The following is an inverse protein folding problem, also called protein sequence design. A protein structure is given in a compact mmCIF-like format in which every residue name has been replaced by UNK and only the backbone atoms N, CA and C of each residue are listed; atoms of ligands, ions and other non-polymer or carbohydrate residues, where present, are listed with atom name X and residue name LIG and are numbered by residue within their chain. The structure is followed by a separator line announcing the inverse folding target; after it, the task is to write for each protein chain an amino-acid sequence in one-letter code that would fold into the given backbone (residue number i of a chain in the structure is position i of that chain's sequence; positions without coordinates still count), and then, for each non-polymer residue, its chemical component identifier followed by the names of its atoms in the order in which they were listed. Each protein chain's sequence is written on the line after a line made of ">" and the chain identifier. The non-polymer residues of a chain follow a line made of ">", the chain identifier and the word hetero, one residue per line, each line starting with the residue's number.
data_IF_953020253417
#
_entry.id   IF_953020253417
#
_cell.length_a   1.000
_cell.length_b   1.000
_cell.length_c   1.000
_cell.angle_alpha   90.00
_cell.angle_beta   90.00
_cell.angle_gamma   90.00
#
_symmetry.space_group_name_H-M   'P 1'
#
loop_
_entity.id
_entity.type
_entity.pdbx_description
1 polymer ?
#
# COMPACT_ATOMS: atom_id res chain seq x y z
N UNK A 1 6.88 -15.18 27.54
CA UNK A 1 5.57 -14.58 26.97
C UNK A 1 6.37 -13.25 26.00
N UNK A 2 6.93 -12.43 26.29
CA UNK A 2 7.95 -11.72 25.61
C UNK A 2 8.96 -11.60 24.80
N UNK A 3 9.21 -12.71 24.87
CA UNK A 3 10.01 -13.46 23.32
C UNK A 3 9.08 -14.03 21.99
N UNK A 4 8.38 -14.73 22.25
CA UNK A 4 7.00 -14.81 21.85
C UNK A 4 6.32 -13.73 20.84
N UNK A 5 5.85 -13.02 21.80
CA UNK A 5 5.37 -11.68 20.72
C UNK A 5 6.37 -10.67 20.31
N UNK A 6 7.80 -10.84 20.39
CA UNK A 6 8.86 -10.30 19.94
C UNK A 6 9.13 -11.12 18.18
N UNK A 7 8.86 -12.80 18.03
CA UNK A 7 9.29 -13.59 17.47
C UNK A 7 7.54 -13.09 16.34
N UNK A 8 6.16 -13.20 16.63
CA UNK A 8 4.94 -13.25 16.22
C UNK A 8 5.21 -11.87 15.46
N UNK A 9 5.51 -10.57 16.17
CA UNK A 9 6.00 -9.51 15.54
C UNK A 9 7.05 -8.97 14.47
N UNK A 10 8.07 -10.01 14.49
CA UNK A 10 8.94 -9.83 13.24
C UNK A 10 8.84 -11.01 12.27
N UNK A 11 8.17 -11.87 12.33
CA UNK A 11 7.38 -12.82 11.55
C UNK A 11 6.13 -12.08 10.64
N UNK A 12 5.13 -11.40 11.44
CA UNK A 12 4.55 -10.23 11.22
C UNK A 12 4.57 -8.92 9.87
N UNK A 13 6.09 -8.66 10.24
CA UNK A 13 6.40 -7.31 9.86
C UNK A 13 7.20 -8.15 8.42
N UNK A 14 7.65 -9.56 8.30
CA UNK A 14 8.45 -10.12 7.67
C UNK A 14 7.10 -10.14 6.18
N UNK A 15 6.24 -11.00 6.56
CA UNK A 15 5.07 -11.49 5.85
C UNK A 15 4.50 -9.95 5.11
N UNK A 16 4.50 -9.09 5.95
CA UNK A 16 4.13 -7.30 5.12
C UNK A 16 5.06 -6.87 4.83
N UNK A 17 5.95 -7.55 4.70
CA UNK A 17 7.36 -7.02 3.51
C UNK A 17 7.20 -7.14 2.33
N UNK A 18 7.08 -8.69 2.02
CA UNK A 18 7.00 -9.80 1.26
C UNK A 18 5.27 -9.84 0.25
N UNK A 19 4.29 -8.90 1.56
CA UNK A 19 2.86 -9.13 0.68
C UNK A 19 2.89 -7.67 0.51
N UNK A 20 3.57 -6.54 0.63
CA UNK A 20 3.67 -5.59 0.04
C UNK A 20 4.98 -5.49 -1.63
N UNK A 21 5.65 -6.14 -1.81
CA UNK A 21 6.43 -6.70 -2.55
C UNK A 21 5.32 -6.92 -3.45
N UNK A 22 4.91 -8.15 -3.06
CA UNK A 22 4.11 -8.66 -3.85
C UNK A 22 2.79 -7.83 -4.84
N UNK A 23 2.22 -7.09 -3.90
CA UNK A 23 1.08 -6.53 -3.94
C UNK A 23 1.53 -5.25 -5.35
N UNK A 24 2.99 -4.56 -5.07
CA UNK A 24 3.96 -3.84 -5.66
C UNK A 24 3.94 -4.21 -7.49
N UNK A 25 4.54 -5.73 -6.76
CA UNK A 25 4.41 -6.53 -8.60
C UNK A 25 3.16 -6.81 -9.19
N UNK A 26 2.31 -7.00 -8.93
CA UNK A 26 0.73 -7.00 -9.17
C UNK A 26 0.06 -6.06 -9.97
N UNK A 27 -0.02 -5.11 -8.68
CA UNK A 27 -0.38 -3.67 -9.25
C UNK A 27 0.41 -3.16 -10.39
N UNK A 28 1.66 -3.18 -10.32
CA UNK A 28 2.74 -2.63 -11.76
C UNK A 28 1.75 -3.77 -13.09
N UNK A 29 1.94 -5.09 -12.77
CA UNK A 29 1.85 -5.73 -14.14
C UNK A 29 0.23 -5.05 -14.78
N UNK A 30 -1.20 -5.01 -13.62
CA UNK A 30 -1.81 -4.39 -13.91
C UNK A 30 -2.10 -3.31 -14.69
N UNK A 31 -1.37 -2.23 -14.29
CA UNK A 31 -1.54 -0.33 -14.26
C UNK A 31 -0.43 -0.59 -15.88
N UNK A 32 0.45 -1.38 -16.38
CA UNK A 32 1.27 -1.36 -17.20
C UNK A 32 0.39 -2.11 -18.53
N UNK A 33 -0.68 -2.64 -18.28
CA UNK A 33 -1.52 -3.78 -19.33
C UNK A 33 -0.60 -5.11 -19.37
N UNK A 34 0.24 -5.56 -18.53
CA UNK A 34 1.19 -6.68 -18.65
C UNK A 34 0.29 -7.61 -17.85
N UNK A 35 -0.63 -8.32 -18.86
CA UNK A 35 -1.25 -9.99 -18.32
C UNK A 35 -0.48 -10.91 -18.01
N UNK A 36 0.53 -10.91 -18.99
CA UNK A 36 0.96 -11.96 -19.34
C UNK A 36 2.44 -12.35 -18.39
N UNK A 37 2.04 -13.16 -17.18
CA UNK A 37 3.23 -13.89 -16.64
C UNK A 37 4.10 -14.58 -17.61
N UNK A 38 5.41 -14.68 -17.79
CA UNK A 38 5.57 -15.74 -18.94
C UNK A 38 5.92 -16.91 -18.02
N UNK A 39 5.50 -17.95 -19.14
CA UNK A 39 5.73 -19.70 -18.31
C UNK A 39 7.13 -20.06 -18.23
N UNK A 40 8.33 -19.21 -18.47
CA UNK A 40 9.14 -19.64 -18.70
C UNK A 40 9.75 -19.01 -17.19
N UNK A 41 10.94 -20.21 -16.77
CA UNK A 41 11.41 -20.22 -15.36
C UNK A 41 10.49 -20.45 -14.03
N UNK A 42 8.87 -20.38 -14.22
CA UNK A 42 8.45 -20.76 -12.89
C UNK A 42 7.73 -19.51 -12.46
N UNK A 43 8.44 -18.71 -12.64
CA UNK A 43 7.65 -16.90 -12.18
C UNK A 43 6.35 -17.44 -12.44
N UNK A 44 5.55 -17.70 -13.10
CA UNK A 44 4.03 -17.83 -12.92
C UNK A 44 3.49 -18.21 -11.20
N UNK A 45 4.32 -19.68 -11.28
CA UNK A 45 3.84 -20.59 -10.28
C UNK A 45 4.45 -19.69 -8.75
N UNK A 46 5.40 -19.03 -9.22
CA UNK A 46 5.67 -18.02 -7.73
C UNK A 46 5.34 -17.32 -7.53
N UNK A 47 4.36 -16.11 -8.25
CA UNK A 47 3.58 -14.94 -8.42
C UNK A 47 2.02 -15.56 -7.58
N UNK A 48 1.74 -16.58 -8.33
CA UNK A 48 0.02 -17.39 -7.87
C UNK A 48 0.52 -17.74 -6.16
N UNK A 49 1.68 -18.65 -5.78
CA UNK A 49 1.81 -18.64 -4.50
C UNK A 49 1.64 -17.48 -3.81
N UNK A 50 2.33 -16.80 -3.87
CA UNK A 50 2.23 -15.60 -3.07
C UNK A 50 0.95 -14.56 -2.91
N UNK A 51 0.55 -14.47 -4.14
CA UNK A 51 -0.80 -14.19 -4.37
C UNK A 51 -2.33 -14.51 -3.19
N UNK A 52 -2.07 -15.99 -3.52
CA UNK A 52 -2.88 -16.97 -2.32
C UNK A 52 -2.55 -16.52 -0.97
N UNK A 53 -0.98 -16.08 -0.70
CA UNK A 53 -0.54 -16.26 1.30
C UNK A 53 -1.10 -14.50 1.48
N UNK A 54 -0.81 -13.42 0.19
CA UNK A 54 -1.41 -12.36 1.05
C UNK A 54 -3.05 -12.03 0.61
N UNK A 55 -3.64 -12.75 -0.19
CA UNK A 55 -4.92 -13.21 0.46
C UNK A 55 -5.55 -13.29 1.45
N UNK A 56 -4.80 -14.43 1.96
CA UNK A 56 -4.43 -15.29 3.45
C UNK A 56 -4.55 -13.83 4.42
N UNK A 57 -3.34 -12.99 4.13
CA UNK A 57 -2.92 -12.60 5.23
C UNK A 57 -4.07 -11.29 5.11
N UNK A 58 -4.61 -10.78 3.97
CA UNK A 58 -5.76 -9.64 4.13
C UNK A 58 -6.93 -10.10 4.62
N UNK A 59 -7.62 -11.35 4.63
CA UNK A 59 -8.44 -12.29 5.30
C UNK A 59 -8.28 -12.03 6.72
N UNK A 60 -7.07 -12.62 6.83
CA UNK A 60 -6.35 -12.46 8.39
C UNK A 60 -7.12 -11.47 9.02
N UNK A 61 -6.63 -9.78 8.10
CA UNK A 61 -6.67 -8.81 8.88
C UNK A 61 -8.68 -8.32 9.12
N UNK A 62 -9.40 -9.16 7.84
CA UNK A 62 -10.61 -8.75 8.08
C UNK A 62 -11.03 -9.55 9.31
N UNK A 63 -10.60 -10.64 9.51
CA UNK A 63 -11.51 -11.47 10.65
C UNK A 63 -11.63 -11.13 11.74
N UNK A 64 -9.88 -10.14 12.38
CA UNK A 64 -9.61 -9.63 12.92
C UNK A 64 -10.75 -8.29 13.50
N UNK A 65 -10.49 -7.33 12.53
CA UNK A 65 -11.93 -6.31 12.59
C UNK A 65 -13.06 -6.95 13.03
N UNK A 66 -13.55 -8.46 12.53
CA UNK A 66 -14.40 -8.80 12.68
C UNK A 66 -15.33 -9.30 14.04
N UNK A 67 -13.45 -9.75 14.96
CA UNK A 67 -13.91 -10.86 15.97
C UNK A 67 -13.46 -9.90 16.72
N UNK A 68 -13.12 -8.58 16.99
CA UNK A 68 -12.59 -7.26 17.94
C UNK A 68 -13.88 -6.88 17.97
N UNK A 69 -14.75 -7.04 18.75
CA UNK A 69 -15.99 -6.49 19.24
C UNK A 69 -15.70 -5.09 20.18
N UNK A 70 -16.23 -3.78 19.39
CA UNK A 70 -15.88 -2.64 20.07
C UNK A 70 -16.66 -3.00 21.50
N UNK A 71 -15.25 -2.82 22.37
CA UNK A 71 -15.41 -2.02 23.41
C UNK A 71 -16.08 -0.98 23.71
N UNK A 72 -17.11 -0.74 24.61
CA UNK A 72 -17.63 0.56 24.80
C UNK A 72 -16.81 1.83 24.61
N UNK A 73 -15.40 1.77 24.36
CA UNK A 73 -14.41 2.76 24.23
C UNK A 73 -13.41 2.94 22.89
N UNK A 74 -13.51 1.86 22.02
CA UNK A 74 -12.84 1.70 20.79
C UNK A 74 -13.94 2.09 19.64
N UNK A 75 -13.05 3.78 19.28
CA UNK A 75 -13.61 4.01 18.39
C UNK A 75 -13.82 2.98 17.24
N UNK A 76 -15.04 3.58 16.16
CA UNK A 76 -15.58 2.56 15.38
C UNK A 76 -14.42 3.26 14.28
N UNK A 77 -13.87 2.66 13.28
CA UNK A 77 -12.65 2.47 12.18
C UNK A 77 -13.21 2.56 10.82
N UNK A 78 -12.66 3.06 9.98
CA UNK A 78 -13.21 2.56 8.23
C UNK A 78 -13.51 1.41 8.33
N UNK A 79 -12.80 0.39 8.35
CA UNK A 79 -13.04 -1.04 8.29
C UNK A 79 -13.97 -1.77 8.72
N UNK A 80 -14.62 -1.42 10.42
CA UNK A 80 -16.03 -1.09 10.33
C UNK A 80 -16.83 -0.74 10.05
N UNK A 81 -16.95 0.46 9.17
CA UNK A 81 -17.85 1.10 8.51
C UNK A 81 -18.23 -0.01 6.73
N UNK A 82 -17.31 -0.29 6.25
CA UNK A 82 -16.95 -0.73 5.33
C UNK A 82 -17.58 -2.21 5.26
N UNK A 83 -16.95 -3.16 6.72
CA UNK A 83 -17.61 -4.17 6.47
C UNK A 83 -19.19 -4.55 7.16
N UNK A 84 -19.73 -3.65 8.14
CA UNK A 84 -21.06 -3.18 8.16
C UNK A 84 -21.84 -2.97 6.91
N UNK A 85 -21.73 -1.93 5.62
CA UNK A 85 -22.20 -1.89 4.91
C UNK A 85 -21.77 -3.02 3.72
N UNK A 86 -20.86 -3.84 3.98
CA UNK A 86 -20.58 -5.11 2.85
C UNK A 86 -22.25 -6.17 3.50
N UNK A 87 -22.82 -6.13 4.39
CA UNK A 87 -24.16 -6.78 5.15
C UNK A 87 -25.04 -6.37 4.67
N UNK A 88 -25.14 -5.30 4.22
CA UNK A 88 -26.52 -4.48 3.49
C UNK A 88 -27.30 -5.27 2.48
N UNK A 89 -28.45 -6.18 2.64
CA UNK A 89 -28.45 -6.92 1.65
C UNK A 89 -29.46 -6.08 0.57
N UNK A 90 -30.22 -4.93 1.02
CA UNK A 90 -30.75 -4.09 0.58
C UNK A 90 -29.75 -2.88 -0.50
N UNK A 91 -28.71 -2.71 -0.24
CA UNK A 91 -27.87 -1.74 -0.81
C UNK A 91 -27.49 -1.67 -2.50
N UNK A 92 -28.46 -0.74 -2.86
CA UNK A 92 -27.89 -0.63 -4.51
C UNK A 92 -26.91 -1.08 -4.85
N UNK A 93 -25.89 -0.99 -4.82
CA UNK A 93 -24.49 -1.36 -4.79
C UNK A 93 -23.57 -2.27 -3.61
N UNK A 94 -23.67 -3.72 -3.73
CA UNK A 94 -23.03 -4.40 -2.92
C UNK A 94 -21.63 -4.17 -3.12
N UNK A 95 -20.56 -3.78 -1.55
CA UNK A 95 -19.79 -3.85 -1.40
C UNK A 95 -19.08 -5.51 -1.07
N UNK A 96 -18.26 -5.89 -2.22
CA UNK A 96 -18.10 -7.06 -2.10
C UNK A 96 -17.33 -7.31 -0.91
N UNK A 97 -15.84 -8.50 0.06
CA UNK A 97 -15.25 -8.44 0.43
C UNK A 97 -13.70 -8.02 -0.03
N UNK A 98 -13.77 -8.22 -1.25
CA UNK A 98 -12.65 -8.34 -2.22
C UNK A 98 -12.73 -7.08 -2.61
N UNK A 99 -13.87 -5.84 -2.32
CA UNK A 99 -13.67 -4.54 -2.44
C UNK A 99 -12.86 -4.01 -1.05
N UNK A 100 -13.12 -4.22 -0.25
CA UNK A 100 -12.91 -3.62 1.20
C UNK A 100 -11.26 -4.48 0.93
N UNK A 101 -10.93 -5.77 0.84
CA UNK A 101 -9.06 -5.63 0.47
C UNK A 101 -8.73 -4.73 -0.42
N UNK A 102 -9.26 -4.41 -1.24
CA UNK A 102 -8.63 -3.46 -2.11
C UNK A 102 -8.68 -2.03 -1.51
N UNK A 103 -9.62 -1.69 -1.21
CA UNK A 103 -9.22 -0.50 -0.29
C UNK A 103 -8.28 -0.49 0.81
N UNK A 104 -8.00 -1.73 1.47
CA UNK A 104 -7.03 -1.92 2.33
C UNK A 104 -5.43 -1.59 1.46
N UNK A 105 -5.66 -2.40 0.45
CA UNK A 105 -3.96 -2.27 -0.66
C UNK A 105 -3.66 -0.70 -0.72
N UNK A 106 -4.73 -0.27 -1.62
CA UNK A 106 -4.85 1.72 -1.58
C UNK A 106 -4.18 1.97 -0.58
N UNK A 107 -4.92 2.28 0.49
CA UNK A 107 -4.96 2.76 1.78
C UNK A 107 -3.65 2.62 2.19
N UNK A 108 -3.00 1.45 2.34
CA UNK A 108 -1.58 1.27 2.43
C UNK A 108 -0.76 1.88 1.46
N UNK A 109 -0.75 1.41 0.16
CA UNK A 109 -0.10 1.87 -0.99
C UNK A 109 0.20 3.62 -0.93
N UNK A 110 -0.81 4.56 -0.34
CA UNK A 110 -0.67 5.60 -0.23
C UNK A 110 -0.24 6.08 0.52
N UNK A 111 -0.47 5.60 1.92
CA UNK A 111 0.57 5.76 3.27
C UNK A 111 1.79 5.65 2.96
N UNK A 112 2.38 5.26 2.38
CA UNK A 112 4.35 4.91 1.84
C UNK A 112 4.42 5.54 0.71
N UNK A 113 3.46 5.86 -0.33
CA UNK A 113 4.11 6.48 -1.42
C UNK A 113 4.07 8.08 -0.91
N UNK A 114 3.40 8.84 0.40
CA UNK A 114 2.93 9.82 0.44
C UNK A 114 4.23 10.30 1.80
N UNK A 115 4.68 9.17 2.43
CA UNK A 115 5.85 9.00 3.65
C UNK A 115 7.11 9.36 3.06
N UNK A 116 7.46 8.61 1.20
CA UNK A 116 8.41 8.53 0.25
C UNK A 116 7.98 9.83 0.05
N UNK A 117 7.50 10.41 -0.55
CA UNK A 117 7.11 12.28 -1.33
C UNK A 117 7.63 12.72 -0.06
N UNK A 118 7.22 12.92 1.21
CA UNK A 118 7.58 13.80 2.07
C UNK A 118 9.55 13.81 2.70
N UNK A 119 9.85 11.89 2.75
CA UNK A 119 11.28 12.30 3.34
C UNK A 119 12.23 13.08 1.79
N UNK A 120 11.55 13.41 0.68
CA UNK A 120 12.56 13.80 0.04
C UNK A 120 11.70 15.35 -0.08
N UNK A 121 12.94 16.68 0.77
CA UNK A 121 12.96 17.66 0.99
C UNK A 121 12.76 18.75 -0.68
N UNK A 122 13.30 18.01 -0.98
CA UNK A 122 13.41 18.86 -2.93
C UNK A 122 12.36 18.42 -3.64
N UNK A 123 11.72 17.24 -4.00
CA UNK A 123 10.31 16.87 -4.36
C UNK A 123 9.36 17.15 -4.12
N UNK A 124 9.53 17.54 -2.65
CA UNK A 124 8.22 18.63 -1.55
C UNK A 124 8.30 19.56 -2.01
N UNK A 125 9.19 20.56 -1.99
CA UNK A 125 9.55 21.57 -2.16
C UNK A 125 9.00 22.28 -3.88
N UNK A 126 9.47 21.62 -4.49
CA UNK A 126 8.79 21.87 -6.37
C UNK A 126 7.92 21.78 -6.24
N UNK A 127 6.99 20.55 -5.47
CA UNK A 127 5.29 20.30 -5.83
C UNK A 127 4.57 21.42 -5.10
N UNK A 128 5.06 21.77 -4.24
CA UNK A 128 4.31 23.04 -3.42
C UNK A 128 4.33 24.41 -4.13
N UNK A 129 6.18 24.72 -4.80
CA UNK A 129 5.79 25.54 -5.84
C UNK A 129 4.91 25.60 -7.12
N UNK A 130 4.60 24.17 -7.18
CA UNK A 130 3.59 23.78 -9.09
C UNK A 130 2.31 24.21 -8.60
N UNK A 131 1.89 23.84 -7.36
CA UNK A 131 0.65 23.39 -6.41
C UNK A 131 0.37 25.29 -6.29
N UNK A 132 1.36 25.84 -5.79
CA UNK A 132 0.96 27.42 -5.21
C UNK A 132 1.01 28.19 -6.80
N UNK A 133 1.66 28.21 -7.74
CA UNK A 133 1.28 28.48 -8.87
C UNK A 133 0.29 28.23 -9.32
N UNK A 134 -0.18 27.05 -9.72
CA UNK A 134 -1.40 26.82 -10.37
C UNK A 134 -2.60 26.73 -9.86
N UNK A 135 -3.02 26.65 -7.90
CA UNK A 135 -4.04 26.83 -7.55
C UNK A 135 -4.27 27.79 -6.66
N UNK A 136 -2.92 28.45 -6.50
CA UNK A 136 -2.80 29.48 -5.29
C UNK A 136 -2.32 28.98 -3.62
N UNK A 137 -2.82 29.82 -2.32
CA UNK A 137 -2.43 29.50 -0.89
C UNK A 137 -3.79 29.15 -0.44
N UNK A 138 -4.92 30.25 -1.41
CA UNK A 138 -6.40 30.24 -0.92
C UNK A 138 -7.64 29.39 -0.41
N UNK A 139 -7.25 28.10 -1.41
CA UNK A 139 -7.93 26.80 -1.44
C UNK A 139 -6.72 25.55 -1.20
N UNK A 140 -7.93 24.72 -1.32
CA UNK A 140 -7.75 23.10 -1.99
C UNK A 140 -7.51 22.83 -3.43
N UNK A 141 -6.69 21.84 -3.73
CA UNK A 141 -6.79 21.47 -5.16
C UNK A 141 -7.93 21.02 -5.34
N UNK A 142 -8.73 20.97 -6.47
CA UNK A 142 -9.86 20.34 -6.85
C UNK A 142 -9.27 19.38 -8.32
N UNK A 143 -9.90 18.84 -8.41
CA UNK A 143 -9.82 17.58 -9.70
C UNK A 143 -9.78 17.91 -11.19
N UNK A 144 -10.11 19.54 -11.22
CA UNK A 144 -9.93 19.99 -12.56
C UNK A 144 -8.57 21.03 -12.77
N UNK A 145 -7.83 20.89 -11.70
CA UNK A 145 -6.83 21.48 -11.68
C UNK A 145 -5.96 20.53 -11.92
N UNK A 146 -5.77 18.90 -11.62
CA UNK A 146 -5.09 18.35 -12.01
C UNK A 146 -4.51 18.40 -13.60
N UNK A 147 -5.00 18.44 -14.54
CA UNK A 147 -4.58 18.42 -15.74
C UNK A 147 -3.17 19.64 -15.40
N UNK A 148 -3.25 20.43 -15.35
CA UNK A 148 -2.44 21.78 -14.79
C UNK A 148 -1.63 21.91 -13.74
N UNK A 149 -1.33 20.33 -13.37
CA UNK A 149 -0.17 19.44 -12.10
C UNK A 149 1.27 18.85 -12.66
N UNK A 150 1.32 19.09 -13.63
CA UNK A 150 2.03 17.78 -14.52
C UNK A 150 3.44 17.24 -13.56
N UNK A 151 4.18 17.84 -12.94
CA UNK A 151 5.09 17.18 -11.92
C UNK A 151 4.19 16.57 -10.94
N UNK A 152 3.36 17.36 -10.02
CA UNK A 152 2.64 16.29 -8.99
C UNK A 152 1.81 14.77 -9.17
N UNK A 153 1.36 14.62 -10.42
CA UNK A 153 1.06 13.79 -11.53
C UNK A 153 2.68 12.63 -11.68
N UNK A 154 3.31 13.36 -11.83
CA UNK A 154 4.60 12.69 -12.56
C UNK A 154 5.16 11.75 -10.68
N UNK A 155 5.20 12.97 -9.83
CA UNK A 155 5.72 12.60 -8.53
C UNK A 155 4.44 11.14 -7.98
N UNK A 156 3.46 11.08 -7.83
CA UNK A 156 3.06 10.35 -7.74
C UNK A 156 2.58 8.82 -8.52
N UNK A 157 2.62 8.96 -10.12
CA UNK A 157 3.22 7.60 -10.62
C UNK A 157 4.40 7.26 -10.27
N UNK A 158 5.46 7.81 -10.13
CA UNK A 158 6.68 7.81 -10.10
C UNK A 158 6.84 7.14 -8.14
N UNK A 159 6.22 7.55 -7.67
CA UNK A 159 6.42 7.02 -6.03
C UNK A 159 5.31 6.01 -6.23
N UNK A 160 4.54 5.37 -6.93
CA UNK A 160 3.96 4.17 -7.33
C UNK A 160 4.71 3.46 -7.99
N UNK A 161 5.42 3.71 -9.02
CA UNK A 161 5.90 3.19 -9.87
C UNK A 161 8.08 2.54 -9.24
N UNK A 162 8.38 3.37 -7.87
CA UNK A 162 9.23 3.11 -7.36
C UNK A 162 8.82 1.81 -6.40
N UNK A 163 7.91 1.73 -5.77
CA UNK A 163 7.13 0.94 -5.14
C UNK A 163 7.41 -0.56 -5.57
N UNK A 164 7.22 -0.48 -7.15
CA UNK A 164 7.88 -1.76 -7.56
C UNK A 164 8.87 -2.08 -7.89
N UNK A 165 9.70 -1.26 -7.49
CA UNK A 165 10.98 -1.52 -8.02
C UNK A 165 11.98 -2.15 -6.38
N UNK A 166 11.88 -1.19 -5.74
CA UNK A 166 13.45 -0.94 -4.61
C UNK A 166 13.27 -2.32 -3.80
N UNK A 167 11.84 -3.14 -3.52
CA UNK A 167 12.57 -4.61 -2.94
C UNK A 167 13.06 -5.45 -3.45
N UNK A 168 13.46 -5.58 -4.54
CA UNK A 168 14.69 -6.40 -5.15
C UNK A 168 16.03 -6.12 -4.89
N UNK A 169 16.52 -4.99 -3.86
CA UNK A 169 18.02 -4.56 -3.98
C UNK A 169 18.40 -4.68 -2.57
N UNK A 170 17.12 -4.18 -1.75
CA UNK A 170 17.56 -3.91 -0.46
C UNK A 170 18.42 -5.30 0.53
N UNK A 171 19.12 -6.43 0.25
CA UNK A 171 19.67 -6.61 1.15
C UNK A 171 21.12 -7.41 0.99
N UNK A 172 22.31 -5.89 0.24
CA UNK A 172 23.39 -6.16 -0.54
C UNK A 172 23.67 -4.86 0.23
N UNK A 173 23.65 -4.14 0.76
CA UNK A 173 24.26 -3.01 1.24
C UNK A 173 24.17 -2.52 3.04
N UNK A 174 23.73 -3.72 3.79
CA UNK A 174 23.92 -3.48 5.34
C UNK A 174 24.72 -4.46 6.07
N UNK A 175 26.25 -4.65 5.77
CA UNK A 175 27.08 -5.17 6.63
C UNK A 175 28.32 -4.75 6.30
N UNK A 176 28.76 -3.94 6.91
CA UNK A 176 30.30 -4.48 7.25
C UNK A 176 30.96 -2.83 8.77
N UNK A 177 30.75 -3.80 9.60
CA UNK A 177 31.19 -3.31 11.00
C UNK A 177 32.65 -2.91 10.81
N UNK A 178 33.37 -1.01 10.59
CA UNK A 178 34.57 -0.42 10.40
C UNK A 178 35.13 -1.14 11.74
N UNK A 179 35.84 -2.27 12.11
CA UNK A 179 36.73 -2.43 12.81
C UNK A 179 37.98 -1.54 12.73
N UNK A 180 38.55 -0.23 12.93
CA UNK A 180 39.81 0.34 13.47
C UNK A 180 39.68 1.61 14.10
N UNK A 181 39.64 1.57 15.24
CA UNK A 181 40.46 2.47 16.33
C UNK A 181 40.26 2.05 17.59
#
# INVERSE_FOLDING_TARGET
>A
MQDINKAIKSETVEISKEAMSLNSSIIFKILMGRTSCSEEDGEAERTRGLVIEFDEFLEKILRKHEEEKISEHQSRDMMDVLLEASRDENADYKITRNHIKYFLIIRQTTQWTMAEIMNDTNILERLKEEIDCVVGKSRLIQETDLPNLPYLQGVVKEGLRLRAVQYGKTESYRTEPNRNR
#
